data_IF_284694031657
#
_entry.id   IF_284694031657
#
_cell.length_a   1.000
_cell.length_b   1.000
_cell.length_c   1.000
_cell.angle_alpha   90.00
_cell.angle_beta   90.00
_cell.angle_gamma   90.00
#
_symmetry.space_group_name_H-M   'P 1'
#
loop_
_entity.id
_entity.type
_entity.pdbx_description
1 polymer ?
#
# COMPACT_ATOMS: atom_id res chain seq x y z
N UNK A 1 4.83 27.62 -0.76
CA UNK A 1 4.65 27.46 0.78
C UNK A 1 5.78 26.91 1.87
N UNK A 2 5.51 27.25 3.24
CA UNK A 2 6.16 26.20 4.22
C UNK A 2 5.60 24.96 4.53
N UNK A 3 6.22 24.32 5.62
CA UNK A 3 5.51 23.01 6.10
C UNK A 3 4.31 23.78 6.73
N UNK A 4 4.41 24.76 7.59
CA UNK A 4 3.25 24.74 8.30
C UNK A 4 2.29 25.03 7.76
N UNK A 5 1.87 25.80 6.68
CA UNK A 5 1.22 26.36 5.63
C UNK A 5 0.39 25.13 4.95
N UNK A 6 1.28 24.26 4.37
CA UNK A 6 1.13 23.08 3.57
C UNK A 6 0.24 22.18 4.57
N UNK A 7 0.51 21.87 5.96
CA UNK A 7 0.11 21.02 6.83
C UNK A 7 -1.51 22.00 7.12
N UNK A 8 -1.22 23.04 7.00
CA UNK A 8 -2.91 23.88 7.13
C UNK A 8 -4.07 23.57 5.92
N UNK A 9 -3.20 23.93 4.91
CA UNK A 9 -3.71 23.45 3.88
C UNK A 9 -4.39 21.94 3.61
N UNK A 10 -3.28 21.20 3.88
CA UNK A 10 -4.12 19.80 4.20
C UNK A 10 -5.11 19.39 4.85
N UNK A 11 -5.32 20.23 6.17
CA UNK A 11 -6.02 20.14 7.15
C UNK A 11 -7.53 20.91 6.84
N UNK A 12 -7.31 21.65 5.90
CA UNK A 12 -8.77 22.33 5.53
C UNK A 12 -9.12 21.52 4.17
N UNK A 13 -9.03 20.00 3.59
CA UNK A 13 -9.83 19.19 2.71
C UNK A 13 -10.07 18.70 3.94
N UNK A 14 -11.27 17.98 3.40
CA UNK A 14 -11.76 16.76 3.71
C UNK A 14 -11.32 15.25 4.25
N UNK A 15 -11.59 15.48 5.76
CA UNK A 15 -10.75 14.07 6.55
C UNK A 15 -11.34 13.01 6.62
N UNK A 16 -11.43 11.94 6.48
CA UNK A 16 -12.25 10.72 6.76
C UNK A 16 -11.36 10.32 7.94
N UNK A 17 -10.36 10.37 8.11
CA UNK A 17 -9.44 9.48 9.20
C UNK A 17 -10.22 10.37 10.57
N UNK A 18 -10.39 11.68 10.27
CA UNK A 18 -10.80 12.94 11.64
C UNK A 18 -12.51 12.50 11.68
N UNK A 19 -13.12 11.61 10.70
CA UNK A 19 -14.81 11.66 10.66
C UNK A 19 -15.33 12.56 9.82
N UNK A 20 -14.90 13.46 9.43
CA UNK A 20 -15.01 13.85 7.77
C UNK A 20 -16.07 12.88 6.66
N UNK A 21 -16.56 12.77 6.39
CA UNK A 21 -17.31 12.14 5.34
C UNK A 21 -17.14 12.99 4.21
N UNK A 22 -15.67 12.80 3.11
CA UNK A 22 -15.82 13.08 1.64
C UNK A 22 -16.71 13.47 0.87
N UNK A 23 -17.15 12.27 0.76
CA UNK A 23 -18.32 11.41 -0.52
C UNK A 23 -19.01 10.04 -0.03
N UNK A 24 -20.42 10.01 -0.21
CA UNK A 24 -21.12 9.03 -0.09
C UNK A 24 -21.13 8.53 -0.94
N UNK A 25 -20.70 8.55 -2.04
CA UNK A 25 -20.41 7.71 -3.62
C UNK A 25 -18.83 7.15 -3.54
N UNK A 26 -18.69 6.02 -3.25
CA UNK A 26 -17.06 5.81 -3.27
C UNK A 26 -16.41 5.81 -4.88
N UNK A 27 -17.26 5.77 -6.14
CA UNK A 27 -16.85 5.91 -6.79
C UNK A 27 -16.23 7.04 -7.59
N UNK A 28 -17.14 7.90 -7.00
CA UNK A 28 -16.76 9.02 -7.28
C UNK A 28 -15.38 9.77 -6.45
N UNK A 29 -14.88 9.21 -5.19
CA UNK A 29 -13.51 9.60 -5.09
C UNK A 29 -12.50 8.74 -5.80
N UNK A 30 -12.56 7.44 -6.48
CA UNK A 30 -11.42 7.06 -7.81
C UNK A 30 -11.66 7.84 -8.91
N UNK A 31 -12.71 8.34 -9.51
CA UNK A 31 -12.52 9.36 -10.56
C UNK A 31 -12.84 10.84 -10.38
N UNK A 32 -12.24 11.53 -9.50
CA UNK A 32 -11.64 12.33 -8.85
C UNK A 32 -10.24 12.27 -8.88
N UNK A 33 -9.82 11.40 -7.82
CA UNK A 33 -8.43 10.96 -8.12
C UNK A 33 -8.03 10.97 -9.53
N UNK A 34 -8.21 10.14 -10.50
CA UNK A 34 -8.20 9.89 -12.05
C UNK A 34 -8.03 11.18 -12.42
N UNK A 35 -8.84 12.35 -12.27
CA UNK A 35 -8.85 13.05 -13.01
C UNK A 35 -7.91 13.99 -12.40
N UNK A 36 -7.62 13.93 -10.85
CA UNK A 36 -6.55 15.17 -10.13
C UNK A 36 -5.36 14.53 -11.03
N UNK A 37 -4.97 12.86 -11.10
CA UNK A 37 -3.59 12.54 -11.33
C UNK A 37 -3.57 13.04 -12.88
N UNK A 38 -4.17 13.03 -13.63
CA UNK A 38 -4.60 13.49 -15.04
C UNK A 38 -4.12 15.25 -15.22
N UNK A 39 -4.47 15.71 -14.48
CA UNK A 39 -3.97 17.17 -14.75
C UNK A 39 -2.43 17.28 -14.17
N UNK A 40 -2.08 16.47 -13.33
CA UNK A 40 -0.38 16.24 -13.15
C UNK A 40 0.23 15.07 -13.56
N UNK A 41 -0.15 15.11 -15.00
CA UNK A 41 0.81 13.97 -15.83
C UNK A 41 0.86 12.85 -15.66
N UNK A 42 0.01 12.25 -15.05
CA UNK A 42 -0.26 10.62 -14.63
C UNK A 42 0.72 10.08 -13.76
N UNK A 43 1.33 10.51 -12.69
CA UNK A 43 2.61 10.72 -11.85
C UNK A 43 2.89 9.35 -11.50
N UNK A 44 1.58 8.35 -11.08
CA UNK A 44 1.50 7.20 -10.48
C UNK A 44 1.84 5.93 -11.10
N UNK A 45 1.89 6.09 -12.79
CA UNK A 45 2.45 5.65 -14.01
C UNK A 45 4.02 5.07 -13.98
N UNK A 46 4.46 3.96 -14.74
CA UNK A 46 5.36 3.83 -14.98
C UNK A 46 6.63 3.44 -14.03
N UNK A 47 6.10 2.62 -12.83
CA UNK A 47 7.13 2.34 -12.11
C UNK A 47 6.21 0.71 -11.63
N UNK A 48 7.51 -0.34 -11.40
CA UNK A 48 6.80 -1.03 -10.86
C UNK A 48 6.55 -1.23 -9.46
N UNK A 49 5.41 -1.55 -8.79
CA UNK A 49 4.33 -1.49 -7.69
C UNK A 49 4.17 -2.79 -7.17
N UNK A 50 4.16 -2.31 -5.70
CA UNK A 50 3.83 -3.49 -4.82
C UNK A 50 2.52 -2.61 -4.10
N UNK A 51 1.32 -3.42 -4.07
CA UNK A 51 0.06 -3.00 -3.65
C UNK A 51 -0.38 -3.07 -2.82
N UNK A 52 -0.52 -2.95 -1.77
CA UNK A 52 -0.95 -3.42 -0.35
C UNK A 52 -1.70 -3.23 0.57
N UNK A 53 -2.81 -3.84 1.45
CA UNK A 53 -4.08 -3.82 1.81
C UNK A 53 -4.65 -4.78 2.53
N UNK A 54 -5.64 -4.67 3.78
CA UNK A 54 -5.96 -5.54 4.35
C UNK A 54 -6.33 -4.69 5.63
N UNK A 55 -6.74 -5.48 6.77
CA UNK A 55 -6.87 -4.56 8.56
C UNK A 55 -5.83 -4.88 8.76
N UNK A 56 -4.81 -5.32 9.13
CA UNK A 56 -3.93 -5.13 10.47
C UNK A 56 -2.47 -5.61 8.97
N UNK A 57 -1.08 -5.23 9.60
CA UNK A 57 -0.11 -5.48 9.09
C UNK A 57 0.26 -4.53 7.96
N UNK A 58 -0.76 -4.05 6.99
CA UNK A 58 -0.67 -3.38 6.00
C UNK A 58 1.17 -2.67 5.99
N UNK A 59 1.27 -1.46 6.70
CA UNK A 59 2.24 -0.82 7.01
C UNK A 59 3.68 -1.84 7.38
N UNK A 60 3.50 -2.65 8.31
CA UNK A 60 4.54 -3.56 8.58
C UNK A 60 5.21 -4.30 7.13
N UNK A 61 3.91 -5.02 6.35
CA UNK A 61 4.39 -5.52 5.33
C UNK A 61 5.15 -4.70 4.44
N UNK A 62 4.55 -3.85 4.03
CA UNK A 62 5.19 -2.58 2.81
C UNK A 62 6.11 -2.49 3.43
N UNK A 63 6.42 -2.10 4.66
CA UNK A 63 7.49 -1.68 4.94
C UNK A 63 8.98 -2.43 5.04
N UNK A 64 8.26 -3.62 5.23
CA UNK A 64 9.52 -4.96 4.79
C UNK A 64 9.71 -4.98 3.88
N UNK A 65 9.28 -5.14 2.84
CA UNK A 65 9.14 -5.33 1.58
C UNK A 65 9.61 -4.45 0.76
N UNK A 66 9.46 -2.88 0.78
CA UNK A 66 10.41 -1.72 0.81
C UNK A 66 11.80 -2.00 0.83
N UNK A 67 12.14 -2.45 2.61
CA UNK A 67 13.80 -2.71 3.00
C UNK A 67 14.23 -4.08 2.07
N UNK A 68 13.23 -4.82 1.61
CA UNK A 68 14.60 -5.96 0.96
C UNK A 68 14.71 -5.69 -0.17
N UNK A 69 13.76 -4.93 -1.49
CA UNK A 69 13.85 -4.41 -2.57
C UNK A 69 14.61 -3.12 -2.41
N UNK A 70 15.15 -2.11 -1.42
CA UNK A 70 16.13 -1.57 -1.66
C UNK A 70 17.69 -2.46 -1.09
N UNK A 71 17.54 -3.46 -0.25
CA UNK A 71 18.66 -4.37 -0.20
C UNK A 71 18.87 -5.18 -1.17
N UNK A 72 18.14 -5.14 -2.21
CA UNK A 72 18.31 -5.78 -3.48
C UNK A 72 19.01 -4.91 -4.49
N UNK A 73 19.18 -3.71 -4.69
CA UNK A 73 20.03 -2.62 -4.53
C UNK A 73 19.12 -1.68 -5.65
N UNK A 74 17.46 -1.78 -5.07
CA UNK A 74 16.72 -1.08 -6.25
C UNK A 74 16.12 0.40 -5.50
N UNK A 75 16.44 1.64 -6.16
CA UNK A 75 15.66 2.65 -5.49
C UNK A 75 14.33 2.40 -5.52
N UNK A 76 13.73 2.84 -3.96
CA UNK A 76 12.24 2.42 -3.87
C UNK A 76 11.80 3.12 -3.31
N UNK A 77 10.58 3.93 -3.23
CA UNK A 77 9.46 4.76 -2.24
C UNK A 77 8.62 3.99 -1.91
N UNK A 78 8.07 4.51 -0.58
CA UNK A 78 7.23 3.74 0.12
C UNK A 78 6.07 4.71 0.80
N UNK A 79 4.58 4.39 0.30
CA UNK A 79 3.61 5.81 0.82
C UNK A 79 3.13 4.06 2.19
N UNK A 80 3.25 4.45 3.45
CA UNK A 80 2.09 4.30 4.39
C UNK A 80 0.92 5.39 5.11
N UNK A 81 0.28 4.64 5.51
CA UNK A 81 -1.02 5.70 6.63
C UNK A 81 -1.24 4.65 7.32
N UNK A 82 -1.78 5.65 8.82
CA UNK A 82 -1.48 7.05 9.02
C UNK A 82 0.54 6.92 9.81
N UNK A 83 0.48 8.13 9.89
CA UNK A 83 1.50 8.81 10.48
C UNK A 83 1.64 8.97 12.05
N UNK A 84 2.72 8.40 12.87
CA UNK A 84 2.57 8.68 14.14
C UNK A 84 2.85 10.42 14.82
N UNK A 85 3.60 10.54 14.09
CA UNK A 85 4.22 12.38 14.16
C UNK A 85 3.98 13.40 13.65
N UNK A 86 4.51 12.76 12.20
CA UNK A 86 4.67 14.07 10.89
C UNK A 86 4.43 13.22 9.84
N UNK A 87 3.49 14.40 9.28
CA UNK A 87 2.83 13.93 7.85
C UNK A 87 3.73 13.21 6.95
N UNK A 88 5.55 13.75 6.51
CA UNK A 88 6.62 13.41 6.13
C UNK A 88 6.65 11.74 6.38
N UNK A 89 6.00 11.37 7.45
CA UNK A 89 6.72 9.91 7.60
C UNK A 89 6.01 9.04 6.31
N UNK A 90 4.93 9.42 5.94
CA UNK A 90 3.75 8.78 4.77
C UNK A 90 4.15 8.64 3.95
N UNK A 91 5.46 9.49 3.52
CA UNK A 91 6.21 9.01 2.35
C UNK A 91 7.28 8.96 2.16
N UNK A 92 8.09 8.05 2.81
CA UNK A 92 9.62 7.59 2.43
C UNK A 92 10.15 7.39 1.28
N UNK A 93 11.38 8.16 0.71
CA UNK A 93 11.82 7.79 -0.65
C UNK A 93 13.70 7.47 -0.04
N UNK A 94 14.40 6.12 -0.66
CA UNK A 94 15.42 5.54 -0.49
C UNK A 94 15.83 5.53 0.93
N UNK A 95 14.75 4.99 1.42
CA UNK A 95 14.44 4.57 3.40
C UNK A 95 14.22 5.42 4.24
N UNK A 96 14.24 7.01 3.83
CA UNK A 96 14.18 8.03 4.86
C UNK A 96 12.52 8.87 4.28
N UNK A 97 12.13 9.50 5.16
CA UNK A 97 11.04 10.43 5.40
C UNK A 97 11.70 11.47 3.98
N UNK A 98 10.73 12.05 3.70
CA UNK A 98 11.15 13.30 2.66
C UNK A 98 11.07 14.30 3.56
N UNK A 99 11.96 15.28 3.10
CA UNK A 99 11.99 16.64 4.29
C UNK A 99 10.83 17.61 4.16
N UNK A 100 10.75 18.40 5.35
CA UNK A 100 9.55 19.26 5.41
C UNK A 100 9.54 19.86 4.13
N UNK A 101 10.72 20.74 3.65
CA UNK A 101 10.93 21.58 2.29
C UNK A 101 10.21 20.61 1.41
N UNK A 102 10.58 19.29 1.17
CA UNK A 102 10.00 18.59 0.09
C UNK A 102 8.57 18.42 -0.23
N UNK A 103 7.95 18.10 0.65
CA UNK A 103 6.85 17.70 1.03
C UNK A 103 6.02 18.86 0.63
N UNK A 104 6.32 20.61 1.32
CA UNK A 104 5.76 21.70 1.02
C UNK A 104 6.05 22.06 -0.50
N UNK A 105 6.96 21.66 -1.27
CA UNK A 105 7.28 22.08 -2.19
C UNK A 105 6.41 21.24 -3.41
N UNK A 106 6.44 20.21 -2.85
CA UNK A 106 5.57 19.06 -3.78
C UNK A 106 4.10 19.24 -3.59
N UNK A 107 3.60 19.80 -2.14
CA UNK A 107 2.12 19.93 -2.34
C UNK A 107 1.87 21.45 -2.97
N UNK A 108 2.92 22.22 -2.67
CA UNK A 108 2.55 23.84 -3.80
C UNK A 108 2.22 23.46 -5.56
N UNK A 109 3.30 22.64 -5.94
CA UNK A 109 3.42 22.30 -7.24
C UNK A 109 2.06 21.34 -8.13
N UNK A 110 0.95 20.47 -7.00
CA UNK A 110 0.37 20.10 -6.98
C UNK A 110 -1.09 20.59 -6.60
N UNK A 111 -1.36 22.05 -5.73
CA UNK A 111 -2.13 22.42 -5.72
C UNK A 111 -3.25 23.21 -6.36
N UNK A 112 -3.17 23.60 -7.44
CA UNK A 112 -3.83 24.53 -8.54
C UNK A 112 -4.62 23.25 -9.10
N UNK A 113 -3.65 21.90 -9.22
CA UNK A 113 -4.83 20.92 -9.57
C UNK A 113 -5.86 20.31 -8.85
N UNK A 114 -4.94 20.53 -7.56
CA UNK A 114 -6.18 19.62 -6.27
C UNK A 114 -7.56 20.76 -6.60
N UNK A 115 -7.29 22.16 -6.49
CA UNK A 115 -8.04 23.27 -6.78
C UNK A 115 -8.90 23.02 -7.85
N UNK A 116 -8.77 23.08 -9.09
CA UNK A 116 -9.31 22.92 -10.26
C UNK A 116 -9.79 21.87 -10.08
N UNK A 117 -9.69 20.22 -9.06
CA UNK A 117 -10.23 18.86 -8.88
C UNK A 117 -11.68 19.15 -8.26
N UNK A 118 -11.43 20.13 -6.95
CA UNK A 118 -12.80 20.39 -6.59
C UNK A 118 -13.71 21.22 -6.99
N UNK A 119 -13.41 22.14 -7.53
CA UNK A 119 -14.40 22.71 -8.55
C UNK A 119 -14.76 22.40 -9.65
N UNK A 120 -14.55 21.39 -9.73
CA UNK A 120 -14.75 20.00 -10.65
C UNK A 120 -15.89 19.44 -10.94
N UNK A 121 -16.30 18.19 -11.73
CA UNK A 121 -17.43 17.73 -11.64
C UNK A 121 -17.52 16.37 -10.79
N UNK A 122 -16.21 15.72 -10.46
CA UNK A 122 -16.25 14.76 -9.49
C UNK A 122 -16.66 15.07 -8.24
N UNK A 123 -16.01 16.22 -7.62
CA UNK A 123 -16.28 16.68 -6.46
C UNK A 123 -14.69 16.87 -5.31
N UNK A 124 -15.05 16.26 -4.02
CA UNK A 124 -14.19 17.29 -3.64
C UNK A 124 -12.96 16.18 -3.43
N UNK A 125 -11.69 16.91 -3.36
CA UNK A 125 -10.26 16.47 -2.78
C UNK A 125 -10.22 15.95 -1.58
N UNK A 126 -9.88 14.81 -0.76
CA UNK A 126 -9.63 14.27 0.32
C UNK A 126 -8.10 14.61 1.37
N UNK A 127 -8.02 14.43 2.30
CA UNK A 127 -6.75 15.14 2.78
C UNK A 127 -6.10 13.81 2.37
N UNK A 128 -6.89 12.55 2.35
CA UNK A 128 -5.78 11.11 1.83
C UNK A 128 -5.56 11.71 0.37
N UNK A 129 -6.51 11.86 -0.29
CA UNK A 129 -6.32 11.86 -1.85
C UNK A 129 -5.49 13.00 -2.01
N UNK A 130 -5.03 13.95 -1.87
CA UNK A 130 -4.01 15.02 -2.17
C UNK A 130 -2.39 14.05 -1.58
N UNK A 131 -2.80 13.88 -0.54
CA UNK A 131 -1.36 13.31 0.17
C UNK A 131 -0.89 11.95 -1.08
N UNK A 132 -2.14 11.15 -1.39
CA UNK A 132 -1.73 10.31 -1.92
C UNK A 132 -1.47 10.64 -3.78
N UNK A 133 -1.63 11.87 -4.26
CA UNK A 133 -1.63 12.98 -5.74
C UNK A 133 0.14 13.21 -5.14
N UNK A 134 0.40 13.85 -4.18
CA UNK A 134 1.28 14.45 -3.45
C UNK A 134 3.14 12.91 -3.50
N UNK A 135 2.30 11.93 -3.20
CA UNK A 135 3.30 10.59 -3.17
C UNK A 135 4.17 10.49 -4.19
N UNK A 136 3.08 10.09 -5.41
CA UNK A 136 2.84 10.15 -6.59
C UNK A 136 3.82 11.05 -7.08
N UNK A 137 3.57 12.33 -6.96
CA UNK A 137 4.25 13.58 -7.82
C UNK A 137 5.83 13.36 -7.41
N UNK A 138 6.15 13.28 -6.18
CA UNK A 138 7.44 13.28 -5.48
C UNK A 138 8.13 12.37 -5.90
N UNK A 139 7.68 11.14 -6.31
CA UNK A 139 7.79 10.25 -6.71
C UNK A 139 8.61 9.86 -8.24
N UNK A 140 7.48 10.54 -8.82
CA UNK A 140 7.61 10.56 -10.27
C UNK A 140 9.27 11.74 -10.46
N UNK A 141 9.22 12.87 -9.55
CA UNK A 141 10.18 14.17 -9.57
C UNK A 141 11.46 13.31 -9.31
N UNK A 142 11.68 12.46 -9.26
CA UNK A 142 13.13 11.90 -8.42
C UNK A 142 13.99 11.59 -9.72
N UNK A 143 15.26 11.91 -9.18
CA UNK A 143 16.68 11.70 -10.28
C UNK A 143 17.71 11.39 -9.69
N UNK A 144 18.24 9.87 -9.17
CA UNK A 144 17.58 9.09 -10.39
C UNK A 144 16.71 8.66 -10.29
N UNK A 145 15.64 8.40 -11.25
CA UNK A 145 14.18 7.52 -11.30
C UNK A 145 13.96 6.75 -9.93
N UNK A 146 13.06 6.24 -9.27
CA UNK A 146 12.74 5.14 -8.77
C UNK A 146 12.47 4.04 -9.35
N UNK A 147 12.97 3.26 -8.95
CA UNK A 147 12.18 1.79 -9.65
C UNK A 147 11.35 0.70 -9.22
N UNK A 148 11.21 1.00 -7.40
CA UNK A 148 9.68 0.04 -6.77
C UNK A 148 8.98 1.56 -6.47
N UNK A 149 8.00 1.39 -6.58
CA UNK A 149 7.09 1.79 -5.06
C UNK A 149 6.28 0.92 -4.59
N UNK A 150 6.25 0.98 -3.33
CA UNK A 150 5.39 0.36 -2.31
C UNK A 150 4.43 1.09 -1.48
N UNK A 151 3.26 0.74 -1.74
CA UNK A 151 2.04 1.30 -1.62
C UNK A 151 0.58 1.28 -0.79
N UNK A 152 0.81 1.68 0.42
CA UNK A 152 -0.14 0.84 1.33
C UNK A 152 -1.64 1.48 0.92
N UNK A 153 -2.90 0.91 0.51
CA UNK A 153 -3.88 1.61 0.84
C UNK A 153 -4.48 2.00 2.21
N UNK A 154 -5.11 2.99 1.88
CA UNK A 154 -5.36 3.99 3.79
C UNK A 154 -6.86 3.01 3.81
N UNK A 155 -8.18 2.87 3.43
CA UNK A 155 -9.23 1.84 3.42
C UNK A 155 -9.64 1.15 2.49
N UNK A 156 -9.84 0.36 2.45
CA UNK A 156 -10.58 -0.71 1.84
C UNK A 156 -9.49 -1.45 0.62
N UNK A 157 -9.95 -1.51 -0.68
CA UNK A 157 -9.08 -1.41 -1.81
C UNK A 157 -9.66 -0.86 -2.92
N UNK A 158 -10.94 -1.96 -3.37
CA UNK A 158 -11.38 -1.06 -4.90
C UNK A 158 -11.87 0.29 -4.99
N UNK A 159 -12.20 1.04 -4.03
CA UNK A 159 -12.43 2.76 -3.91
C UNK A 159 -11.62 3.34 -3.52
N UNK A 160 -10.67 2.85 -2.77
CA UNK A 160 -9.14 3.59 -2.22
C UNK A 160 -8.83 4.39 -3.09
N UNK A 161 -8.25 5.66 -2.58
CA UNK A 161 -6.99 6.57 -3.67
C UNK A 161 -6.32 6.43 -4.36
N UNK A 162 -5.43 5.29 -3.60
CA UNK A 162 -4.32 4.65 -3.94
C UNK A 162 -4.69 3.50 -5.68
N UNK A 163 -5.91 3.12 -5.44
CA UNK A 163 -6.21 2.19 -6.28
C UNK A 163 -6.45 2.49 -8.24
N UNK A 164 -5.91 3.83 -8.17
CA UNK A 164 -5.56 4.48 -9.40
C UNK A 164 -4.25 4.16 -10.35
N UNK A 165 -3.14 3.03 -9.50
CA UNK A 165 -2.11 2.26 -9.77
C UNK A 165 -2.70 1.14 -10.87
N UNK A 166 -2.03 1.16 -12.13
CA UNK A 166 -2.24 0.64 -13.61
C UNK A 166 -0.91 -0.84 -13.88
N UNK A 167 -1.48 -1.95 -14.11
CA UNK A 167 -1.87 -2.67 -13.07
C UNK A 167 -0.30 -3.61 -12.07
N UNK A 168 -0.67 -3.12 -10.71
CA UNK A 168 0.50 -3.76 -9.61
C UNK A 168 1.08 -4.90 -10.24
N UNK A 169 2.48 -4.95 -9.89
CA UNK A 169 2.94 -6.34 -10.07
C UNK A 169 2.88 -7.25 -8.99
N UNK A 170 2.20 -7.02 -7.86
CA UNK A 170 1.62 -7.87 -6.99
C UNK A 170 0.87 -6.81 -5.91
N UNK A 171 -0.34 -7.35 -6.06
CA UNK A 171 -0.94 -7.30 -4.83
C UNK A 171 -0.96 -7.96 -3.48
N UNK A 172 -1.12 -7.39 -2.27
CA UNK A 172 -0.66 -8.29 -1.25
C UNK A 172 -2.11 -7.66 -0.02
N UNK A 173 -2.66 -8.77 0.27
CA UNK A 173 -4.21 -8.31 1.29
C UNK A 173 -3.45 -9.46 2.68
N UNK A 174 -2.93 -8.31 2.98
CA UNK A 174 -2.78 -8.72 5.01
C UNK A 174 -4.09 -8.87 5.76
N UNK A 175 -3.89 -9.52 7.00
CA UNK A 175 -4.88 -10.46 7.56
C UNK A 175 -6.23 -9.53 7.38
N UNK A 176 -7.19 -9.86 7.25
CA UNK A 176 -8.66 -9.11 7.19
C UNK A 176 -9.30 -9.59 8.33
N UNK A 177 -10.05 -8.45 9.08
CA UNK A 177 -10.88 -8.69 10.17
C UNK A 177 -11.48 -7.59 10.26
N UNK A 178 -12.88 -7.78 10.89
CA UNK A 178 -13.77 -6.86 11.09
C UNK A 178 -13.33 -5.29 11.04
N UNK A 179 -13.58 -4.38 10.67
CA UNK A 179 -13.07 -3.23 10.62
C UNK A 179 -13.97 -2.13 9.37
N UNK A 180 -14.45 -1.02 10.00
CA UNK A 180 -15.05 0.14 8.74
C UNK A 180 -16.59 -0.81 8.59
N UNK A 181 -16.97 -1.67 9.33
CA UNK A 181 -18.27 -2.21 9.02
C UNK A 181 -19.81 -1.37 8.13
N UNK A 182 -19.27 -0.43 8.98
CA UNK A 182 -20.30 0.58 8.11
C UNK A 182 -20.22 1.20 6.51
N UNK A 183 -19.28 0.64 6.49
CA UNK A 183 -18.53 0.92 4.63
C UNK A 183 -18.03 0.28 4.14
N UNK A 184 -17.14 -1.16 4.52
CA UNK A 184 -16.78 -2.46 3.74
C UNK A 184 -17.35 -3.68 3.74
N UNK A 185 -18.57 -3.65 4.78
CA UNK A 185 -19.36 -4.73 5.06
C UNK A 185 -19.17 -5.10 6.40
N UNK A 186 -20.32 -6.27 6.84
CA UNK A 186 -20.56 -7.02 7.84
C UNK A 186 -19.78 -8.11 8.35
N UNK A 187 -19.20 -8.59 7.12
CA UNK A 187 -18.47 -9.88 7.27
C UNK A 187 -16.91 -9.55 6.68
N UNK A 188 -16.06 -10.40 7.34
CA UNK A 188 -14.86 -10.73 6.71
C UNK A 188 -14.66 -11.02 5.23
N UNK A 189 -15.50 -12.33 4.81
CA UNK A 189 -15.88 -11.82 3.12
C UNK A 189 -16.06 -10.82 2.67
N UNK A 190 -17.18 -10.10 2.85
CA UNK A 190 -17.72 -8.25 2.41
C UNK A 190 -16.32 -7.77 2.42
N UNK A 191 -15.80 -7.50 3.50
CA UNK A 191 -14.63 -6.57 3.73
C UNK A 191 -13.01 -7.34 2.70
N UNK A 192 -13.23 -8.49 2.58
CA UNK A 192 -12.40 -9.31 1.38
C UNK A 192 -12.51 -8.75 0.24
N UNK A 193 -13.58 -8.88 -0.40
CA UNK A 193 -14.21 -8.34 -1.54
C UNK A 193 -14.04 -7.03 -1.70
N UNK A 194 -14.05 -6.31 -1.09
CA UNK A 194 -13.60 -4.82 -1.67
C UNK A 194 -12.08 -4.76 -1.20
N UNK A 195 -11.35 -4.95 -0.36
CA UNK A 195 -9.98 -5.27 -0.68
C UNK A 195 -9.31 -5.98 -1.55
N UNK A 196 -10.25 -6.81 -1.84
CA UNK A 196 -9.50 -7.67 -3.53
C UNK A 196 -9.59 -6.80 -4.82
N UNK A 197 -10.35 -5.83 -4.29
CA UNK A 197 -10.39 -4.68 -5.99
C UNK A 197 -8.76 -4.47 -6.56
N UNK A 198 -8.19 -4.22 -5.41
CA UNK A 198 -6.71 -4.05 -5.88
C UNK A 198 -6.05 -5.08 -6.58
N UNK A 199 -6.42 -6.38 -6.77
CA UNK A 199 -6.01 -7.47 -7.93
C UNK A 199 -7.06 -7.51 -9.15
N UNK A 200 -5.83 -7.06 -10.09
CA UNK A 200 -5.75 -6.73 -11.55
C UNK A 200 -5.62 -7.55 -12.80
N UNK A 201 -5.67 -7.96 -13.86
CA UNK A 201 -5.47 -8.51 -14.82
C UNK A 201 -3.77 -8.37 -14.99
N UNK A 202 -2.85 -9.42 -15.13
CA UNK A 202 -0.96 -9.53 -15.03
C UNK A 202 -1.01 -9.29 -13.84
N UNK A 203 -1.47 -9.36 -12.76
CA UNK A 203 -1.06 -8.99 -11.14
C UNK A 203 -0.88 -10.51 -10.49
N UNK A 204 0.33 -10.67 -10.05
CA UNK A 204 0.53 -11.94 -8.54
C UNK A 204 -0.09 -11.54 -7.22
N UNK A 205 -0.90 -11.80 -6.92
CA UNK A 205 -2.06 -11.92 -5.61
C UNK A 205 -1.19 -12.61 -4.47
N UNK A 206 -0.54 -11.71 -3.40
CA UNK A 206 -0.13 -12.52 -2.02
C UNK A 206 -1.10 -12.40 -1.06
N UNK A 207 -1.85 -13.74 -0.71
CA UNK A 207 -2.49 -13.57 0.54
C UNK A 207 -2.19 -13.85 1.80
N UNK A 208 -1.63 -13.19 2.61
CA UNK A 208 -1.34 -13.65 4.50
C UNK A 208 -2.06 -14.32 5.06
N UNK A 209 -1.52 -15.02 5.65
CA UNK A 209 -2.31 -16.11 6.60
C UNK A 209 -3.54 -15.49 7.31
N UNK A 210 -5.03 -15.97 6.77
CA UNK A 210 -6.09 -15.72 7.10
C UNK A 210 -6.82 -16.42 8.51
N UNK A 211 -7.72 -15.88 9.19
CA UNK A 211 -7.93 -16.43 10.52
C UNK A 211 -9.46 -17.42 10.05
N UNK A 212 -10.17 -16.45 9.12
CA UNK A 212 -11.14 -16.75 8.39
C UNK A 212 -11.55 -17.15 6.73
N UNK A 213 -11.15 -18.80 6.40
CA UNK A 213 -11.34 -18.92 5.31
C UNK A 213 -11.95 -18.75 3.89
N UNK A 214 -12.94 -18.10 4.60
CA UNK A 214 -13.88 -17.36 3.46
C UNK A 214 -12.75 -15.86 2.96
N UNK A 215 -11.84 -15.41 3.19
CA UNK A 215 -11.00 -14.24 2.65
C UNK A 215 -10.31 -14.79 1.92
N UNK A 216 -9.63 -16.28 1.88
CA UNK A 216 -8.58 -16.98 0.69
C UNK A 216 -9.83 -17.28 -0.09
N UNK A 217 -11.03 -17.47 -0.52
CA UNK A 217 -11.89 -17.95 -1.31
C UNK A 217 -12.16 -16.88 -1.98
N UNK A 218 -13.01 -15.66 -1.18
CA UNK A 218 -13.19 -14.14 -2.18
C UNK A 218 -11.68 -14.23 -3.29
N UNK A 219 -10.45 -14.20 -2.49
CA UNK A 219 -9.20 -13.39 -3.12
C UNK A 219 -9.11 -14.74 -4.37
N UNK A 220 -9.40 -15.74 -4.00
CA UNK A 220 -9.16 -17.12 -5.21
C UNK A 220 -10.07 -16.93 -6.28
N UNK A 221 -11.24 -16.45 -6.16
CA UNK A 221 -12.36 -16.00 -7.61
C UNK A 221 -12.02 -14.99 -8.23
N UNK A 222 -11.51 -13.63 -7.22
CA UNK A 222 -11.03 -12.86 -7.77
C UNK A 222 -10.09 -12.50 -8.52
N UNK A 223 -8.68 -13.29 -8.15
CA UNK A 223 -7.94 -13.88 -9.01
C UNK A 223 -8.22 -14.59 -10.54
N UNK A 224 -9.16 -15.35 -10.42
CA UNK A 224 -9.49 -16.28 -11.32
C UNK A 224 -10.48 -15.48 -12.28
N UNK A 225 -11.16 -14.80 -11.82
CA UNK A 225 -12.72 -13.28 -12.56
C UNK A 225 -11.51 -12.51 -13.63
N UNK A 226 -10.25 -12.53 -12.79
CA UNK A 226 -9.21 -11.34 -13.85
C UNK A 226 -7.84 -11.84 -14.41
N UNK A 227 -7.59 -13.16 -14.52
CA UNK A 227 -6.73 -14.05 -14.64
C UNK A 227 -4.86 -13.73 -13.91
N UNK A 228 -5.16 -13.40 -12.59
CA UNK A 228 -4.22 -13.05 -11.93
C UNK A 228 -3.46 -14.50 -11.09
N UNK A 229 -2.70 -14.47 -11.23
CA UNK A 229 -2.00 -15.56 -10.20
C UNK A 229 -2.02 -15.39 -8.53
N UNK A 230 -2.65 -16.41 -8.05
CA UNK A 230 -2.24 -16.65 -5.92
C UNK A 230 -1.55 -17.02 -5.81
N UNK A 231 -0.66 -16.76 -4.80
CA UNK A 231 0.00 -17.02 -3.60
C UNK A 231 -0.83 -16.98 -2.46
N UNK A 232 -1.45 -18.33 -1.52
CA UNK A 232 -1.50 -18.33 -0.40
C UNK A 232 -0.77 -18.40 0.98
N UNK A 233 0.14 -17.57 1.61
CA UNK A 233 1.06 -17.69 2.53
C UNK A 233 0.72 -19.00 3.33
N UNK A 234 -0.41 -18.79 3.48
CA UNK A 234 -1.31 -19.84 5.17
C UNK A 234 -1.08 -21.23 4.70
N UNK A 235 -0.79 -21.23 3.14
CA UNK A 235 -1.15 -22.81 2.85
C UNK A 235 0.35 -23.07 2.05
N UNK A 236 1.26 -22.33 1.42
CA UNK A 236 2.54 -22.61 0.92
C UNK A 236 3.66 -22.37 1.60
N UNK A 237 3.73 -22.04 2.94
CA UNK A 237 4.32 -21.30 3.71
C UNK A 237 4.25 -21.73 5.50
N UNK A 238 5.34 -22.22 5.97
CA UNK A 238 5.42 -22.62 7.42
C UNK A 238 6.28 -21.80 8.54
N UNK A 239 5.82 -20.91 9.40
CA UNK A 239 6.05 -20.15 10.27
C UNK A 239 7.14 -20.75 11.81
N UNK A 240 7.76 -21.70 11.85
CA UNK A 240 8.61 -21.85 12.67
C UNK A 240 9.49 -20.90 13.83
N UNK A 241 8.38 -20.20 14.82
CA UNK A 241 8.99 -19.52 16.08
C UNK A 241 10.95 -19.99 16.57
N UNK A 242 11.37 -19.27 16.59
CA UNK A 242 12.89 -19.51 17.22
C UNK A 242 12.84 -18.52 18.65
N UNK A 243 13.97 -18.06 18.96
CA UNK A 243 14.51 -17.56 20.21
C UNK A 243 13.95 -15.94 20.08
N UNK A 244 13.53 -15.60 21.05
CA UNK A 244 13.22 -14.47 21.10
C UNK A 244 13.65 -13.13 22.42
N UNK A 245 14.42 -12.00 21.96
CA UNK A 245 15.08 -11.32 22.79
C UNK A 245 14.44 -9.97 22.95
N UNK A 246 14.55 -9.05 23.76
CA UNK A 246 13.82 -7.51 23.62
C UNK A 246 14.24 -6.69 22.27
N UNK A 247 15.02 -6.75 21.73
CA UNK A 247 15.28 -6.15 20.04
C UNK A 247 15.03 -7.01 19.14
N UNK A 248 14.10 -8.45 18.68
CA UNK A 248 14.26 -8.65 18.27
C UNK A 248 13.52 -10.20 18.16
N UNK A 249 13.37 -11.32 17.40
CA UNK A 249 13.10 -12.71 17.46
C UNK A 249 13.81 -13.35 15.81
N UNK A 250 14.05 -14.44 16.33
CA UNK A 250 14.20 -15.46 15.43
C UNK A 250 13.32 -16.78 14.70
N UNK A 251 13.54 -17.16 13.70
CA UNK A 251 12.12 -17.96 13.12
C UNK A 251 13.05 -18.58 11.95
N UNK A 252 12.68 -19.88 11.55
CA UNK A 252 12.44 -20.45 10.38
C UNK A 252 11.34 -20.42 9.45
N UNK A 253 11.45 -20.03 8.26
CA UNK A 253 10.43 -19.98 7.25
C UNK A 253 10.99 -20.82 6.09
N UNK A 254 10.05 -22.13 5.92
CA UNK A 254 9.83 -23.14 5.37
C UNK A 254 8.57 -22.89 4.02
N UNK A 255 9.44 -23.08 2.88
CA UNK A 255 8.48 -22.44 1.64
C UNK A 255 8.60 -23.33 0.78
N UNK A 256 8.10 -22.84 -0.78
CA UNK A 256 8.16 -23.24 -2.10
C UNK A 256 9.98 -23.32 -2.59
N UNK A 257 10.61 -22.75 -2.05
CA UNK A 257 12.07 -22.65 -2.52
C UNK A 257 12.99 -22.89 -1.17
N UNK A 258 12.72 -23.45 -0.51
CA UNK A 258 13.20 -24.54 0.41
C UNK A 258 13.05 -24.11 2.18
N UNK A 259 13.83 -23.84 2.91
CA UNK A 259 13.90 -23.68 4.67
C UNK A 259 14.86 -22.24 4.75
N UNK A 260 14.59 -21.24 5.47
CA UNK A 260 15.36 -20.23 5.65
C UNK A 260 15.44 -19.79 7.17
N UNK A 261 16.51 -19.78 7.59
CA UNK A 261 16.75 -19.12 9.21
C UNK A 261 16.86 -17.34 8.76
N UNK A 262 15.77 -17.19 9.33
CA UNK A 262 15.20 -15.25 9.77
C UNK A 262 15.45 -14.95 10.61
N UNK A 263 15.59 -13.43 10.93
CA UNK A 263 15.10 -12.34 12.01
C UNK A 263 14.59 -11.33 11.31
N UNK A 264 13.95 -10.73 12.81
CA UNK A 264 13.24 -8.96 12.29
C UNK A 264 13.28 -8.36 13.86
N UNK A 265 13.23 -7.36 13.78
CA UNK A 265 13.40 -6.21 15.03
C UNK A 265 12.25 -6.28 15.74
N UNK A 266 10.90 -6.84 14.85
CA UNK A 266 9.61 -6.70 15.34
C UNK A 266 9.16 -7.74 15.90
N UNK A 267 8.53 -7.55 17.49
CA UNK A 267 7.86 -8.32 18.12
C UNK A 267 6.42 -9.14 17.82
N UNK A 268 6.58 -10.21 18.09
CA UNK A 268 5.28 -10.84 18.53
C UNK A 268 5.10 -11.72 16.87
N UNK A 269 4.32 -12.62 17.14
CA UNK A 269 4.30 -14.30 16.20
C UNK A 269 3.74 -13.41 14.52
N UNK A 270 2.73 -12.46 14.81
CA UNK A 270 1.72 -11.88 13.68
C UNK A 270 3.40 -11.07 12.51
N UNK A 271 3.97 -10.59 13.44
CA UNK A 271 5.58 -10.37 12.82
C UNK A 271 6.05 -10.95 12.07
N UNK A 272 6.29 -12.27 12.28
CA UNK A 272 6.63 -13.38 11.36
C UNK A 272 5.67 -13.51 10.57
N UNK A 273 4.43 -13.59 10.41
CA UNK A 273 3.85 -13.75 9.71
C UNK A 273 3.50 -12.61 8.22
N UNK A 274 3.69 -11.31 9.02
CA UNK A 274 4.02 -10.52 7.93
C UNK A 274 5.54 -10.58 7.50
N UNK A 275 6.51 -11.01 7.55
CA UNK A 275 7.88 -11.44 7.39
C UNK A 275 7.54 -12.49 6.12
N UNK A 276 6.96 -13.63 6.57
CA UNK A 276 6.88 -14.36 5.71
C UNK A 276 5.76 -14.24 4.37
N UNK A 277 4.54 -13.06 4.67
CA UNK A 277 3.82 -12.45 3.37
C UNK A 277 4.82 -11.39 2.62
N UNK A 278 5.80 -10.65 3.62
CA UNK A 278 6.77 -10.01 2.57
C UNK A 278 8.03 -11.02 1.74
N UNK A 279 8.31 -11.97 2.47
CA UNK A 279 9.09 -12.64 1.09
C UNK A 279 8.24 -13.37 0.51
N UNK A 280 7.13 -13.89 0.36
CA UNK A 280 6.26 -14.87 -0.61
C UNK A 280 6.01 -13.24 -1.94
N UNK A 281 6.21 -12.04 -1.48
CA UNK A 281 5.82 -11.48 -2.41
C UNK A 281 7.18 -10.75 -2.93
N UNK A 282 8.18 -10.79 -2.46
CA UNK A 282 9.64 -10.85 -2.82
C UNK A 282 10.16 -12.04 -3.94
N UNK A 283 9.64 -12.82 -3.66
CA UNK A 283 9.63 -14.83 -3.97
C UNK A 283 8.64 -14.70 -5.35
N UNK A 284 7.39 -13.77 -5.75
CA UNK A 284 6.80 -13.34 -6.37
C UNK A 284 7.31 -12.84 -7.33
N UNK A 285 7.84 -11.63 -7.22
CA UNK A 285 8.37 -10.34 -8.32
C UNK A 285 9.56 -11.18 -8.86
N UNK A 286 10.40 -12.00 -7.88
CA UNK A 286 11.48 -13.17 -8.52
C UNK A 286 10.99 -13.51 -9.94
N UNK A 287 10.08 -14.55 -9.43
CA UNK A 287 9.49 -15.34 -10.19
C UNK A 287 9.32 -14.55 -11.67
N UNK A 288 8.76 -13.08 -11.91
CA UNK A 288 8.56 -12.37 -12.91
C UNK A 288 9.54 -11.60 -13.75
N UNK A 289 10.70 -11.29 -12.23
CA UNK A 289 11.73 -10.30 -12.72
C UNK A 289 13.23 -11.12 -12.86
N UNK A 290 14.19 -10.90 -13.27
CA UNK A 290 14.79 -11.39 -13.19
C UNK A 290 16.26 -10.85 -12.56
N UNK A 291 15.13 -9.88 -12.18
CA UNK A 291 16.47 -8.79 -11.38
C UNK A 291 17.24 -8.55 -10.11
N UNK A 292 16.04 -9.11 -9.42
CA UNK A 292 16.20 -9.23 -7.93
C UNK A 292 17.18 -10.81 -7.60
N UNK A 293 18.57 -10.76 -7.01
CA UNK A 293 19.60 -11.16 -6.90
C UNK A 293 19.37 -12.40 -5.39
#
# INVERSE_FOLDING_TARGET
MDYEEAIDYLLSLSDMERGYQASPNPVMNLETMRSLLARVNDPQQGRATVHVTGSKGKGSVSAMVAAILRQGGFSTALYTSPHLHSFTERINIGGDPVSPREFAAGLEAIRDAIAAEREGVHGDVSTFGALTALFFWLVRAQVPHVDWQVVEAGLGGSFDATNVIEPPEVAIITPVSLEHTAILGSTPAEIARDKAGIIKAGTTAVVAPQRDPAVVEVVRERCAAVGAELVDVGAAYEVVPGERHPWGQAFRLIGPKGERQMRTPMLGFHQLENAATAVAAIEAIRARTFLIP
#
